data_IF_355317845336
#
_entry.id   IF_355317845336
#
_cell.length_a   1.000
_cell.length_b   1.000
_cell.length_c   1.000
_cell.angle_alpha   90.00
_cell.angle_beta   90.00
_cell.angle_gamma   90.00
#
_symmetry.space_group_name_H-M   'P 1'
#
loop_
_entity.id
_entity.type
_entity.pdbx_description
1 polymer ?
#
# COMPACT_ATOMS: atom_id res chain seq x y z
N UNK A 1 20.96 46.32 -66.06
CA UNK A 1 21.38 46.22 -64.67
C UNK A 1 20.14 46.03 -64.21
N UNK A 2 19.76 44.92 -63.62
CA UNK A 2 18.58 44.37 -62.81
C UNK A 2 18.94 43.66 -61.70
N UNK A 3 18.92 44.62 -60.50
CA UNK A 3 19.11 43.59 -59.34
C UNK A 3 18.04 43.32 -58.51
N UNK A 4 17.67 42.05 -57.97
CA UNK A 4 16.31 41.50 -57.26
C UNK A 4 16.61 41.98 -56.05
N UNK A 5 15.62 42.59 -55.38
CA UNK A 5 15.27 43.10 -54.26
C UNK A 5 14.86 41.27 -53.47
N UNK A 6 15.80 40.96 -52.30
CA UNK A 6 15.80 39.60 -51.82
C UNK A 6 15.66 40.45 -50.19
N UNK A 7 13.99 40.10 -49.79
CA UNK A 7 13.09 40.22 -48.76
C UNK A 7 13.86 38.82 -47.30
N UNK A 8 14.80 39.29 -46.63
CA UNK A 8 15.03 38.70 -45.72
C UNK A 8 13.15 38.50 -44.23
N UNK A 9 13.28 36.86 -44.07
CA UNK A 9 12.35 37.08 -43.18
C UNK A 9 12.45 36.99 -41.84
N UNK A 10 12.35 37.09 -40.98
CA UNK A 10 13.05 37.57 -39.51
C UNK A 10 12.98 36.06 -38.64
N UNK A 11 14.21 35.36 -38.66
CA UNK A 11 14.11 33.92 -38.43
C UNK A 11 13.83 34.62 -36.77
N UNK A 12 12.84 34.31 -36.45
CA UNK A 12 12.14 34.24 -34.80
C UNK A 12 13.06 33.21 -33.95
N UNK A 13 14.21 33.81 -33.41
CA UNK A 13 14.90 33.24 -32.58
C UNK A 13 14.10 32.72 -30.93
N UNK A 14 13.84 31.38 -31.58
CA UNK A 14 13.17 30.68 -30.39
C UNK A 14 14.32 30.54 -29.09
N UNK A 15 13.59 31.33 -28.45
CA UNK A 15 14.91 31.49 -26.84
C UNK A 15 15.08 30.13 -26.25
N UNK A 16 16.24 29.62 -25.75
CA UNK A 16 16.02 28.34 -25.27
C UNK A 16 15.68 28.46 -23.87
N UNK A 17 14.64 29.24 -23.60
CA UNK A 17 14.05 29.35 -22.19
C UNK A 17 12.79 28.28 -22.32
N UNK A 18 12.68 27.71 -23.23
CA UNK A 18 10.87 27.10 -23.12
C UNK A 18 11.85 25.76 -23.15
N UNK A 19 12.97 25.45 -23.27
CA UNK A 19 12.94 24.00 -23.20
C UNK A 19 13.50 23.29 -21.85
N UNK A 20 13.43 24.04 -20.80
CA UNK A 20 14.06 23.99 -19.43
C UNK A 20 12.83 23.69 -18.55
N UNK A 21 11.75 23.23 -18.41
CA UNK A 21 10.58 23.05 -17.77
C UNK A 21 11.25 21.71 -16.86
N UNK A 22 12.00 21.80 -15.71
CA UNK A 22 12.72 20.94 -14.71
C UNK A 22 11.44 20.68 -14.38
N UNK A 23 10.66 19.58 -14.50
CA UNK A 23 9.49 18.89 -13.27
C UNK A 23 10.30 19.23 -11.85
N UNK A 24 10.20 20.35 -11.16
CA UNK A 24 10.64 20.36 -10.04
C UNK A 24 9.36 19.30 -9.22
N UNK A 25 9.78 18.14 -8.74
CA UNK A 25 8.66 17.47 -7.92
C UNK A 25 8.88 18.21 -6.75
N UNK A 26 7.32 19.01 -6.46
CA UNK A 26 7.24 19.81 -5.44
C UNK A 26 7.64 19.01 -4.07
N UNK A 27 9.01 19.43 -3.61
CA UNK A 27 9.04 18.90 -2.54
C UNK A 27 7.38 19.24 -1.39
N UNK A 28 7.26 18.15 -0.40
CA UNK A 28 5.70 17.98 0.16
C UNK A 28 5.99 19.19 1.28
N UNK A 29 5.10 20.69 1.54
CA UNK A 29 4.79 20.84 2.44
C UNK A 29 5.40 20.71 4.07
N UNK A 30 5.72 21.26 4.85
CA UNK A 30 5.86 20.51 6.37
C UNK A 30 4.49 19.85 6.95
N UNK A 31 3.50 20.70 6.58
CA UNK A 31 2.14 20.04 6.45
C UNK A 31 1.47 18.98 5.97
N UNK A 32 2.33 18.84 4.50
CA UNK A 32 1.72 17.64 3.82
C UNK A 32 2.43 16.49 4.29
N UNK A 33 3.81 16.54 4.81
CA UNK A 33 4.83 15.65 5.55
C UNK A 33 4.40 15.21 7.01
N UNK A 34 3.91 15.67 7.46
CA UNK A 34 2.82 15.39 8.76
C UNK A 34 1.62 14.80 8.57
N UNK A 35 1.04 14.97 7.70
CA UNK A 35 -0.29 14.25 7.28
C UNK A 35 0.12 13.19 6.85
N UNK A 36 1.11 12.66 5.58
CA UNK A 36 1.59 11.69 5.23
C UNK A 36 2.06 10.85 6.63
N UNK A 37 2.63 11.51 7.17
CA UNK A 37 2.85 10.27 8.39
C UNK A 37 1.86 9.64 9.32
N UNK A 38 1.20 10.76 9.66
CA UNK A 38 -0.32 9.80 10.46
C UNK A 38 -0.74 9.32 9.80
N UNK A 39 -0.91 9.42 8.46
CA UNK A 39 -1.62 8.79 7.18
C UNK A 39 -1.00 6.90 7.26
N UNK A 40 0.53 7.26 7.22
CA UNK A 40 1.52 5.82 7.43
C UNK A 40 1.30 5.00 9.07
N UNK A 41 1.37 5.92 9.46
CA UNK A 41 0.78 5.38 11.12
C UNK A 41 -0.18 4.75 11.32
N UNK A 42 -1.20 5.45 10.97
CA UNK A 42 -2.71 5.01 11.00
C UNK A 42 -3.18 3.90 10.29
N UNK A 43 -2.64 3.87 9.10
CA UNK A 43 -2.42 2.41 8.04
C UNK A 43 -1.68 1.33 8.52
N UNK A 44 -0.37 1.89 9.19
CA UNK A 44 0.09 0.53 10.20
C UNK A 44 -1.40 0.32 11.24
N UNK A 45 -1.03 0.72 12.21
CA UNK A 45 -2.24 0.52 13.26
C UNK A 45 -3.10 -0.22 12.66
N UNK A 46 -4.05 -0.08 11.63
CA UNK A 46 -4.79 -0.87 10.87
C UNK A 46 -4.74 -2.34 10.58
N UNK A 47 -3.29 -2.76 10.23
CA UNK A 47 -2.93 -3.95 9.55
C UNK A 47 -2.55 -4.57 11.12
N UNK A 48 -1.86 -4.02 12.17
CA UNK A 48 -1.64 -4.47 13.70
C UNK A 48 -2.67 -5.30 14.45
N UNK A 49 -3.81 -4.12 14.04
CA UNK A 49 -5.05 -4.19 14.99
C UNK A 49 -5.78 -5.60 14.96
N UNK A 50 -5.97 -6.24 13.58
CA UNK A 50 -6.18 -7.46 13.29
C UNK A 50 -5.76 -8.89 13.50
N UNK A 51 -4.46 -8.30 13.89
CA UNK A 51 -2.86 -9.12 14.44
C UNK A 51 -3.04 -9.67 15.89
N UNK A 52 -3.34 -8.47 16.34
CA UNK A 52 -3.53 -8.40 17.76
C UNK A 52 -4.55 -9.13 18.02
N UNK A 53 -5.88 -8.77 17.19
CA UNK A 53 -7.44 -9.38 17.73
C UNK A 53 -7.30 -10.67 17.51
N UNK A 54 -6.69 -10.85 16.10
CA UNK A 54 -6.68 -12.74 16.00
C UNK A 54 -5.62 -13.56 16.89
N UNK A 55 -4.40 -12.97 16.85
CA UNK A 55 -3.39 -13.25 18.23
C UNK A 55 -4.13 -13.92 19.19
N UNK A 56 -4.58 -12.76 19.82
CA UNK A 56 -5.41 -13.01 21.30
C UNK A 56 -6.61 -13.28 21.50
N UNK A 57 -7.62 -13.03 20.52
CA UNK A 57 -9.02 -13.06 21.06
C UNK A 57 -9.58 -12.27 21.51
N UNK A 58 -9.61 -10.80 21.01
CA UNK A 58 -9.32 -9.85 21.94
C UNK A 58 -11.06 -8.94 22.26
N UNK A 59 -12.03 -10.29 21.45
CA UNK A 59 -13.43 -10.46 20.95
C UNK A 59 -14.01 -8.97 20.32
N UNK A 60 -13.68 -8.24 19.06
CA UNK A 60 -13.58 -7.20 18.15
C UNK A 60 -14.33 -7.72 16.96
N UNK A 61 -13.46 -8.81 16.17
CA UNK A 61 -13.99 -10.11 15.60
C UNK A 61 -13.28 -11.36 15.29
N UNK A 62 -12.43 -11.33 16.53
CA UNK A 62 -11.91 -12.94 16.76
C UNK A 62 -12.26 -13.14 18.58
N UNK A 63 -13.40 -14.22 18.68
CA UNK A 63 -13.88 -14.62 20.20
C UNK A 63 -12.72 -15.57 20.53
N UNK A 64 -12.04 -15.28 22.39
CA UNK A 64 -11.35 -16.28 22.48
C UNK A 64 -10.99 -17.45 22.59
N UNK A 65 -12.06 -18.08 22.13
CA UNK A 65 -11.67 -19.78 21.32
C UNK A 65 -11.53 -19.62 20.31
N UNK A 66 -11.72 -18.85 19.31
CA UNK A 66 -10.99 -18.63 17.87
C UNK A 66 -9.71 -18.01 17.61
N UNK A 67 -9.55 -17.33 18.95
CA UNK A 67 -7.21 -17.45 19.16
C UNK A 67 -6.72 -17.48 18.20
N UNK A 68 -6.02 -17.52 17.46
CA UNK A 68 -4.35 -18.69 17.08
C UNK A 68 -3.64 -18.88 17.78
N UNK A 69 -3.84 -18.39 18.65
CA UNK A 69 -2.66 -18.84 19.89
C UNK A 69 -3.84 -20.59 21.30
N UNK A 70 -4.50 -20.46 20.66
CA UNK A 70 -6.05 -21.03 20.74
C UNK A 70 -5.95 -22.25 19.85
N UNK A 71 -5.70 -22.19 19.10
CA UNK A 71 -5.82 -23.36 18.22
C UNK A 71 -6.46 -22.80 16.72
N UNK A 72 -7.22 -21.09 16.84
CA UNK A 72 -8.10 -20.87 15.81
C UNK A 72 -7.54 -20.68 14.78
N UNK A 73 -8.33 -20.96 13.47
CA UNK A 73 -7.79 -20.23 12.13
C UNK A 73 -7.70 -18.76 11.47
N UNK A 74 -6.69 -17.86 11.56
CA UNK A 74 -6.77 -16.52 11.00
C UNK A 74 -7.55 -16.48 9.83
N UNK A 75 -7.55 -17.03 8.88
CA UNK A 75 -8.03 -17.16 7.78
C UNK A 75 -8.64 -17.86 7.18
N UNK A 76 -8.79 -19.31 7.56
CA UNK A 76 -9.45 -20.64 7.00
C UNK A 76 -10.35 -20.56 7.08
N UNK A 77 -11.28 -19.94 7.95
CA UNK A 77 -12.77 -19.65 8.31
C UNK A 77 -13.47 -18.77 6.96
N UNK A 78 -12.49 -17.74 6.52
CA UNK A 78 -12.97 -16.89 6.14
C UNK A 78 -13.11 -17.50 4.59
N UNK A 79 -11.85 -17.95 3.97
CA UNK A 79 -11.27 -18.51 2.72
C UNK A 79 -11.78 -19.53 2.20
N UNK A 80 -12.18 -20.41 3.80
CA UNK A 80 -13.20 -21.72 2.92
C UNK A 80 -14.75 -21.86 2.84
N UNK A 81 -15.52 -20.15 3.05
CA UNK A 81 -16.69 -20.03 3.32
C UNK A 81 -17.20 -18.85 2.14
N UNK A 82 -15.76 -18.65 1.15
CA UNK A 82 -16.33 -17.40 0.16
C UNK A 82 -18.03 -18.01 -0.55
N UNK A 83 -18.26 -16.96 -1.21
CA UNK A 83 -19.65 -17.10 -2.20
C UNK A 83 -18.98 -17.80 -3.74
N UNK A 84 -19.51 -19.33 -3.70
CA UNK A 84 -18.82 -20.15 -5.15
C UNK A 84 -19.32 -18.99 -6.06
N UNK A 85 -20.21 -18.20 -6.38
CA UNK A 85 -20.36 -17.35 -7.43
C UNK A 85 -19.34 -16.56 -8.00
N UNK A 86 -18.44 -16.55 -6.91
CA UNK A 86 -17.45 -14.85 -6.81
C UNK A 86 -16.34 -15.71 -7.81
N UNK A 87 -15.55 -15.02 -8.97
CA UNK A 87 -14.53 -15.46 -10.20
C UNK A 87 -13.43 -16.09 -9.53
N UNK A 88 -12.94 -15.77 -8.00
CA UNK A 88 -11.65 -16.22 -7.53
C UNK A 88 -11.97 -17.65 -6.50
N UNK A 89 -13.51 -17.62 -5.96
CA UNK A 89 -13.70 -18.25 -4.88
C UNK A 89 -12.84 -19.93 -4.73
N UNK A 90 -12.97 -20.46 -6.11
CA UNK A 90 -12.48 -21.91 -5.94
C UNK A 90 -10.42 -21.32 -6.11
N UNK A 91 -10.13 -20.96 -6.24
CA UNK A 91 -8.48 -20.48 -5.62
C UNK A 91 -7.97 -20.36 -4.75
N UNK A 92 -8.55 -19.39 -4.04
CA UNK A 92 -8.73 -18.66 -2.31
C UNK A 92 -8.99 -19.87 -1.67
N UNK A 93 -9.91 -20.74 -1.82
CA UNK A 93 -10.35 -21.64 -0.83
C UNK A 93 -9.76 -22.56 -1.33
N UNK A 94 -8.81 -22.92 -1.84
CA UNK A 94 -7.54 -23.93 -2.48
C UNK A 94 -6.58 -23.92 -1.84
N UNK A 95 -6.39 -22.35 -1.47
CA UNK A 95 -4.97 -22.14 -0.99
C UNK A 95 -5.47 -21.95 0.63
N UNK A 96 -6.56 -22.41 1.52
CA UNK A 96 -6.86 -21.97 2.74
C UNK A 96 -5.81 -23.22 3.11
N UNK A 97 -4.92 -22.86 4.19
CA UNK A 97 -4.49 -24.33 4.66
C UNK A 97 -3.07 -22.91 5.82
N UNK A 98 -3.15 -24.11 7.04
CA UNK A 98 -2.11 -23.11 7.83
C UNK A 98 -0.67 -22.06 7.24
N UNK A 99 -0.37 -22.47 6.44
CA UNK A 99 0.52 -22.03 5.55
C UNK A 99 0.18 -20.65 5.40
N UNK A 100 -0.99 -20.10 4.90
CA UNK A 100 -1.73 -19.11 4.56
C UNK A 100 -2.22 -18.54 5.58
N UNK A 101 -2.69 -18.88 6.93
CA UNK A 101 -2.32 -18.11 8.54
C UNK A 101 -1.06 -17.24 8.65
N UNK A 102 -0.44 -18.58 8.15
CA UNK A 102 1.19 -18.14 8.82
C UNK A 102 1.57 -17.17 7.92
N UNK A 103 1.20 -16.87 6.77
CA UNK A 103 1.95 -15.60 5.90
C UNK A 103 1.22 -14.53 6.54
N UNK A 104 -0.48 -14.72 6.18
CA UNK A 104 -1.31 -13.72 6.53
C UNK A 104 -0.69 -12.69 7.87
N UNK A 105 -0.79 -13.89 9.01
CA UNK A 105 -0.37 -13.15 10.34
C UNK A 105 1.17 -12.27 10.13
N UNK A 106 2.47 -13.07 9.66
CA UNK A 106 3.63 -12.41 9.27
C UNK A 106 3.63 -11.15 8.90
N UNK A 107 2.46 -10.88 7.59
CA UNK A 107 2.09 -10.19 6.49
C UNK A 107 1.65 -9.18 7.30
N UNK A 108 0.92 -9.18 8.39
CA UNK A 108 -0.15 -8.14 9.18
C UNK A 108 1.02 -7.71 10.19
N UNK A 109 1.43 -8.46 10.70
CA UNK A 109 2.39 -8.05 11.65
C UNK A 109 3.67 -7.26 11.40
N UNK A 110 4.22 -7.57 9.88
CA UNK A 110 5.48 -7.13 9.02
C UNK A 110 4.99 -5.84 9.00
N UNK A 111 3.97 -5.22 8.22
CA UNK A 111 3.29 -4.41 7.04
C UNK A 111 3.33 -3.74 8.37
N UNK A 112 2.71 -3.85 9.62
CA UNK A 112 2.10 -3.26 10.10
C UNK A 112 3.57 -2.46 11.46
N UNK A 113 4.42 -2.95 11.57
CA UNK A 113 5.45 -2.36 12.44
C UNK A 113 6.15 -1.65 11.04
N UNK A 114 6.42 -1.54 9.93
CA UNK A 114 7.11 -1.46 9.19
C UNK A 114 6.44 -0.23 8.56
N UNK A 115 5.25 0.16 8.60
CA UNK A 115 4.60 0.86 8.64
C UNK A 115 4.74 2.52 9.73
N UNK A 116 4.20 1.42 10.80
CA UNK A 116 4.53 2.68 12.18
C UNK A 116 5.85 3.00 12.29
N UNK A 117 7.33 2.12 12.41
CA UNK A 117 8.43 2.57 12.52
C UNK A 117 8.64 2.77 11.45
N UNK A 118 8.33 3.27 10.24
CA UNK A 118 8.76 4.10 8.86
C UNK A 118 9.91 3.14 8.10
N UNK A 119 10.34 1.84 8.20
CA UNK A 119 11.87 1.17 7.80
C UNK A 119 10.92 0.08 6.95
N UNK A 120 11.91 -0.11 5.98
CA UNK A 120 11.75 -0.62 4.56
C UNK A 120 9.93 -0.86 3.94
N UNK A 121 10.03 0.32 3.72
CA UNK A 121 8.68 0.82 3.39
C UNK A 121 8.19 0.41 1.91
N UNK A 122 8.90 0.36 1.48
CA UNK A 122 8.58 -0.32 -0.24
C UNK A 122 8.50 -1.81 -0.21
N UNK A 123 9.05 -2.48 0.79
CA UNK A 123 8.79 -3.99 0.77
C UNK A 123 7.25 -3.84 1.88
N UNK A 124 7.21 -3.21 2.06
CA UNK A 124 5.73 -2.95 3.37
C UNK A 124 4.78 -2.31 2.50
N UNK A 125 4.80 -1.69 1.71
CA UNK A 125 4.00 -1.19 0.76
C UNK A 125 3.53 -2.38 -0.31
N UNK A 126 4.74 -3.07 -0.80
CA UNK A 126 4.12 -4.11 -1.92
C UNK A 126 3.71 -5.14 -1.17
N UNK A 127 4.81 -5.64 -0.09
CA UNK A 127 3.55 -7.01 0.87
C UNK A 127 2.22 -6.67 1.28
N UNK A 128 1.59 -4.84 1.59
CA UNK A 128 0.64 -4.46 2.28
C UNK A 128 -0.35 -4.06 1.02
N UNK A 129 -0.03 -3.80 0.09
CA UNK A 129 -0.70 -3.55 -1.31
C UNK A 129 -1.18 -4.97 -1.69
N UNK A 130 -0.42 -6.28 -1.87
CA UNK A 130 -0.45 -7.48 -2.52
C UNK A 130 -1.58 -8.23 -1.29
N UNK A 131 -1.32 -7.98 -0.31
CA UNK A 131 -2.31 -8.77 0.92
C UNK A 131 -3.65 -7.90 1.24
N UNK A 132 -3.97 -6.81 0.79
CA UNK A 132 -5.16 -6.16 0.44
C UNK A 132 -5.38 -6.00 -0.82
N UNK A 133 -4.96 -6.36 -1.75
CA UNK A 133 -5.57 -6.83 -3.07
C UNK A 133 -5.97 -8.40 -3.07
N UNK A 134 -5.29 -9.27 -2.22
CA UNK A 134 -5.67 -10.57 -2.51
C UNK A 134 -7.19 -10.09 -1.46
N UNK A 135 -7.18 -9.23 -0.70
CA UNK A 135 -9.01 -9.89 0.55
C UNK A 135 -9.96 -9.11 -0.45
N UNK A 136 -9.54 -8.29 -1.36
CA UNK A 136 -10.26 -7.33 -2.65
C UNK A 136 -10.98 -8.22 -3.31
N UNK A 137 -10.39 -9.08 -3.97
CA UNK A 137 -10.55 -10.02 -4.82
C UNK A 137 -11.20 -11.08 -3.95
N UNK A 138 -11.05 -11.74 -2.70
CA UNK A 138 -12.38 -12.29 -2.08
C UNK A 138 -13.77 -11.94 -2.05
N UNK A 139 -13.29 -10.41 -1.31
CA UNK A 139 -14.20 -9.79 -1.04
C UNK A 139 -15.50 -9.61 -2.71
N UNK A 140 -14.68 -8.77 -3.31
CA UNK A 140 -15.47 -8.45 -4.42
C UNK A 140 -16.81 -7.61 -4.56
N UNK A 141 -16.27 -6.00 -3.78
CA UNK A 141 -17.90 -5.70 -3.85
C UNK A 141 -19.14 -6.02 -5.22
N UNK A 142 -18.39 -5.12 -6.30
CA UNK A 142 -19.52 -5.18 -7.53
C UNK A 142 -19.80 -6.48 -7.75
N UNK A 143 -19.54 -7.26 -7.14
CA UNK A 143 -19.94 -9.15 -7.80
C UNK A 143 -20.68 -9.78 -6.75
N UNK A 144 -21.02 -8.42 -5.19
CA UNK A 144 -21.88 -9.40 -4.47
C UNK A 144 -23.11 -8.62 -4.59
N UNK A 145 -23.93 -9.06 -5.05
CA UNK A 145 -25.91 -8.45 -4.93
C UNK A 145 -26.24 -8.88 -4.12
N UNK A 146 -25.13 -9.10 -2.40
CA UNK A 146 -25.85 -9.33 -1.09
C UNK A 146 -24.79 -8.54 -0.56
N UNK A 147 -23.98 -7.66 -0.74
CA UNK A 147 -23.79 -6.79 0.84
C UNK A 147 -23.95 -5.02 0.18
N UNK A 148 -24.66 -4.28 1.22
CA UNK A 148 -24.96 -2.57 0.44
C UNK A 148 -23.74 -2.21 0.69
N UNK A 149 -22.11 -2.57 0.11
CA UNK A 149 -21.12 -1.51 -0.14
C UNK A 149 -21.83 0.01 -0.56
N UNK A 150 -21.15 0.80 0.44
CA UNK A 150 -21.22 2.32 -0.28
C UNK A 150 -20.71 2.86 -1.43
N UNK A 151 -19.98 1.81 -2.05
CA UNK A 151 -19.44 1.98 -3.76
C UNK A 151 -19.31 0.69 -3.93
N UNK A 152 -19.16 0.10 -4.91
CA UNK A 152 -19.29 -1.34 -6.16
C UNK A 152 -17.64 -1.37 -6.27
N UNK A 153 -16.59 -0.54 -6.40
CA UNK A 153 -15.56 -0.80 -7.00
C UNK A 153 -14.47 -0.30 -6.16
N UNK A 154 -14.98 0.58 -5.12
CA UNK A 154 -13.68 1.12 -4.04
C UNK A 154 -13.96 0.67 -2.33
N UNK A 155 -13.33 -0.05 -2.13
CA UNK A 155 -13.83 -0.31 -0.77
C UNK A 155 -12.31 0.28 0.49
N UNK A 156 -12.35 0.06 1.91
CA UNK A 156 -11.23 0.00 2.73
C UNK A 156 -10.03 -1.03 2.11
N UNK A 157 -10.10 -1.98 1.09
CA UNK A 157 -9.16 -2.60 0.66
C UNK A 157 -8.21 -2.09 -0.31
N UNK A 158 -8.50 -1.42 -1.35
CA UNK A 158 -8.21 -0.27 -2.74
C UNK A 158 -7.61 0.55 -1.89
N UNK A 159 -8.66 1.32 -0.73
CA UNK A 159 -7.81 2.69 0.01
C UNK A 159 -6.40 1.96 0.46
N UNK A 160 -6.86 1.07 1.44
CA UNK A 160 -5.45 1.04 1.89
C UNK A 160 -4.17 0.27 1.34
N UNK A 161 -4.68 -0.29 0.02
CA UNK A 161 -3.55 -0.88 -1.05
C UNK A 161 -3.01 0.49 -1.45
N UNK A 162 -3.24 1.55 -1.87
CA UNK A 162 -2.94 2.79 -2.65
C UNK A 162 -2.52 3.43 -0.88
N UNK A 163 -2.95 3.59 -0.07
CA UNK A 163 -2.10 3.92 0.90
C UNK A 163 -0.49 3.57 1.03
N UNK A 164 -0.62 2.14 1.11
CA UNK A 164 0.68 1.46 1.37
C UNK A 164 1.83 1.50 0.61
N UNK A 165 1.00 1.77 -0.86
CA UNK A 165 2.32 2.27 -2.38
C UNK A 165 2.46 3.74 -1.99
N UNK A 166 1.36 4.23 -1.18
CA UNK A 166 1.98 6.30 -1.27
C UNK A 166 3.05 6.74 -0.43
N UNK A 167 3.51 5.73 0.84
CA UNK A 167 4.63 5.81 2.06
C UNK A 167 5.61 5.83 1.11
N UNK A 168 6.18 4.81 0.60
CA UNK A 168 7.46 4.82 0.46
C UNK A 168 7.61 5.43 -1.04
N UNK A 169 6.68 5.97 -1.77
CA UNK A 169 6.76 7.01 -3.39
C UNK A 169 7.21 8.26 -2.38
N UNK A 170 6.76 8.75 -1.04
CA UNK A 170 6.23 9.84 -0.55
C UNK A 170 7.40 10.42 0.54
N UNK A 171 8.26 9.03 0.68
CA UNK A 171 9.38 8.75 1.93
C UNK A 171 8.14 9.56 3.34
N UNK A 172 7.50 9.00 3.37
CA UNK A 172 6.57 9.00 4.43
C UNK A 172 7.40 8.89 5.84
N UNK A 173 7.66 7.73 5.94
CA UNK A 173 8.91 7.00 6.63
C UNK A 173 10.23 7.79 7.38
N UNK A 174 10.40 8.97 6.76
CA UNK A 174 10.87 9.73 7.44
C UNK A 174 10.65 11.13 8.59
N UNK A 175 9.50 10.84 8.19
CA UNK A 175 8.89 12.01 9.31
C UNK A 175 8.19 11.19 10.19
N UNK A 176 8.48 11.27 11.60
CA UNK A 176 7.81 10.52 12.61
C UNK A 176 7.98 9.40 12.81
N UNK A 177 9.35 8.96 12.02
CA UNK A 177 9.30 7.46 12.08
C UNK A 177 11.32 7.47 11.81
N UNK A 178 11.56 6.02 11.97
CA UNK A 178 13.41 5.87 12.03
C UNK A 178 13.69 5.57 10.28
N UNK A 179 12.66 5.86 9.40
CA UNK A 179 13.28 5.56 8.00
C UNK A 179 14.62 6.38 7.51
N UNK A 180 15.22 7.60 8.13
CA UNK A 180 16.40 8.31 8.26
C UNK A 180 17.34 7.05 8.53
N UNK A 181 17.13 6.87 9.90
CA UNK A 181 17.86 5.70 10.19
C UNK A 181 18.33 4.59 9.45
N UNK A 182 17.12 4.25 9.14
CA UNK A 182 17.08 2.76 8.48
C UNK A 182 17.90 2.87 6.96
N UNK A 183 17.50 4.04 5.99
CA UNK A 183 18.45 4.05 4.93
C UNK A 183 20.36 4.29 5.18
N UNK A 184 20.16 4.94 6.33
CA UNK A 184 21.65 5.10 6.95
C UNK A 184 22.34 4.01 7.00
N UNK A 185 21.89 2.45 7.17
CA UNK A 185 22.68 1.00 7.00
C UNK A 185 23.37 0.62 6.04
N UNK A 186 24.25 0.21 5.65
CA UNK A 186 25.26 0.14 4.87
C UNK A 186 24.32 -0.92 3.96
N UNK A 187 23.69 -2.08 4.39
CA UNK A 187 23.18 -2.64 3.67
C UNK A 187 21.75 -2.08 3.01
N UNK A 188 21.42 -0.88 3.25
CA UNK A 188 20.17 -0.61 2.77
C UNK A 188 20.84 0.34 1.55
N UNK A 189 21.91 0.96 1.74
CA UNK A 189 22.61 1.94 0.83
C UNK A 189 23.04 1.12 -0.40
N UNK A 190 23.41 -0.16 -0.26
CA UNK A 190 23.25 -1.47 -1.31
C UNK A 190 22.14 -1.96 -1.94
N UNK A 191 21.21 -1.97 -1.33
CA UNK A 191 19.75 -2.68 -1.52
C UNK A 191 19.18 -1.36 -1.32
N UNK A 192 18.50 -0.60 -2.51
CA UNK A 192 17.64 0.51 -2.43
C UNK A 192 16.46 0.03 -2.55
N UNK A 193 16.01 -1.23 -2.69
CA UNK A 193 14.67 -1.59 -2.81
C UNK A 193 14.07 -2.33 -1.75
N UNK A 194 15.26 -2.12 -0.23
CA UNK A 194 15.04 -2.30 0.81
C UNK A 194 14.41 -1.35 1.75
N UNK A 195 14.85 0.04 0.89
CA UNK A 195 13.76 1.35 1.75
C UNK A 195 12.61 1.31 2.20
#
# INVERSE_FOLDING_TARGET
MSATTSTAHPQRALTSEDAASTTQIAVPTGAARRLLAVLRIATGAMFLWPFFDKTFGLGFSTTADMAWINGGSPTQGFLGNLDPAKPFSGFLSAIASPVTDWLFMIGMLGVGLALILGIGTRVAGAAGALLMGMLYLAVLPAVSGQEPSTNPVVDEHIILALVAIIVPLTRAGDTWGLGRWWRSLPLVKRNPWLI
#
